data_IF_055281000087
#
_entry.id   IF_055281000087
#
_cell.length_a   1.000
_cell.length_b   1.000
_cell.length_c   1.000
_cell.angle_alpha   90.00
_cell.angle_beta   90.00
_cell.angle_gamma   90.00
#
_symmetry.space_group_name_H-M   'P 1'
#
loop_
_entity.id
_entity.type
_entity.pdbx_description
1 polymer ?
#
# COMPACT_ATOMS: atom_id res chain seq x y z
N UNK A 1 55.15 -10.99 -15.94
CA UNK A 1 53.59 -11.33 -15.54
C UNK A 1 52.49 -10.21 -16.22
N UNK A 2 52.99 -9.44 -16.81
CA UNK A 2 51.95 -8.63 -17.31
C UNK A 2 51.12 -8.92 -18.66
N UNK A 3 51.78 -9.96 -19.53
CA UNK A 3 51.29 -10.35 -20.71
C UNK A 3 49.96 -11.04 -20.52
N UNK A 4 50.13 -12.22 -19.20
CA UNK A 4 48.66 -13.19 -19.04
C UNK A 4 47.86 -12.54 -18.36
N UNK A 5 47.46 -11.43 -18.14
CA UNK A 5 46.15 -10.86 -17.70
C UNK A 5 45.51 -10.36 -19.04
N UNK A 6 46.18 -9.71 -20.28
CA UNK A 6 45.68 -8.83 -21.06
C UNK A 6 44.94 -10.63 -21.97
N UNK A 7 45.58 -11.57 -21.94
CA UNK A 7 45.41 -12.48 -22.64
C UNK A 7 43.75 -13.00 -22.42
N UNK A 8 43.86 -13.14 -20.87
CA UNK A 8 42.47 -14.10 -20.29
C UNK A 8 41.43 -12.42 -20.40
N UNK A 9 41.42 -11.46 -20.29
CA UNK A 9 40.77 -10.67 -20.23
C UNK A 9 40.33 -10.56 -22.24
N UNK A 10 40.78 -10.43 -22.77
CA UNK A 10 40.41 -10.73 -24.43
C UNK A 10 39.58 -11.56 -24.31
N UNK A 11 39.89 -13.05 -24.17
CA UNK A 11 39.14 -13.83 -24.01
C UNK A 11 37.99 -14.12 -23.81
N UNK A 12 37.80 -13.64 -22.37
CA UNK A 12 36.64 -13.16 -21.69
C UNK A 12 35.70 -12.10 -22.54
N UNK A 13 35.91 -11.12 -23.20
CA UNK A 13 35.47 -10.50 -23.85
C UNK A 13 34.80 -10.67 -25.16
N UNK A 14 35.67 -12.15 -25.78
CA UNK A 14 35.30 -12.56 -27.06
C UNK A 14 33.86 -13.58 -26.98
N UNK A 15 34.27 -14.12 -25.45
CA UNK A 15 33.38 -14.62 -24.91
C UNK A 15 31.69 -14.33 -24.79
N UNK A 16 31.86 -13.02 -24.07
CA UNK A 16 30.41 -12.31 -23.89
C UNK A 16 30.06 -11.76 -25.84
N UNK A 17 30.96 -11.15 -26.41
CA UNK A 17 30.42 -10.68 -27.47
C UNK A 17 29.65 -12.25 -28.48
N UNK A 18 29.97 -13.11 -28.51
CA UNK A 18 29.34 -14.28 -28.82
C UNK A 18 28.16 -14.51 -28.09
N UNK A 19 27.93 -14.35 -27.06
CA UNK A 19 26.77 -14.38 -26.25
C UNK A 19 25.64 -13.96 -26.51
N UNK A 20 25.81 -12.41 -26.71
CA UNK A 20 25.51 -11.49 -26.68
C UNK A 20 25.19 -11.11 -28.27
N UNK A 21 25.83 -11.57 -29.25
CA UNK A 21 25.07 -11.77 -30.54
C UNK A 21 24.24 -13.14 -30.83
N UNK A 22 24.14 -13.80 -30.24
CA UNK A 22 23.61 -15.28 -30.24
C UNK A 22 22.59 -14.73 -29.67
N UNK A 23 22.06 -14.21 -28.36
CA UNK A 23 21.14 -13.45 -27.73
C UNK A 23 20.57 -12.73 -29.00
N UNK A 24 21.20 -11.46 -29.68
CA UNK A 24 20.46 -10.55 -30.52
C UNK A 24 20.08 -11.51 -32.01
N UNK A 25 20.74 -12.88 -32.01
CA UNK A 25 19.91 -13.43 -33.61
C UNK A 25 18.89 -13.93 -33.27
N UNK A 26 18.34 -14.30 -31.53
CA UNK A 26 17.33 -14.95 -31.29
C UNK A 26 16.51 -13.97 -30.63
N UNK A 27 16.47 -12.96 -30.58
CA UNK A 27 15.80 -12.02 -29.98
C UNK A 27 14.22 -12.00 -30.35
N UNK A 28 13.92 -12.72 -31.52
CA UNK A 28 12.30 -13.03 -31.18
C UNK A 28 11.92 -14.14 -30.18
N UNK A 29 12.77 -15.03 -29.81
CA UNK A 29 12.19 -16.13 -28.95
C UNK A 29 11.73 -15.21 -27.60
N UNK A 30 13.02 -14.37 -27.05
CA UNK A 30 12.98 -13.33 -26.17
C UNK A 30 11.84 -12.67 -25.62
N UNK A 31 11.16 -12.06 -26.88
CA UNK A 31 10.43 -11.32 -27.00
C UNK A 31 9.09 -11.67 -27.00
N UNK A 32 8.71 -12.86 -27.35
CA UNK A 32 7.94 -13.67 -27.77
C UNK A 32 7.42 -14.67 -26.13
N UNK A 33 8.79 -15.28 -25.85
CA UNK A 33 8.46 -15.54 -24.49
C UNK A 33 8.20 -14.45 -23.36
N UNK A 34 8.60 -13.12 -23.27
CA UNK A 34 8.69 -12.15 -22.28
C UNK A 34 7.25 -11.91 -22.41
N UNK A 35 6.24 -12.20 -23.71
CA UNK A 35 4.87 -11.14 -23.88
C UNK A 35 4.07 -12.43 -23.46
N UNK A 36 4.49 -13.74 -23.90
CA UNK A 36 3.44 -15.09 -22.95
C UNK A 36 3.50 -14.82 -21.78
N UNK A 37 4.57 -14.57 -21.17
CA UNK A 37 4.69 -14.22 -19.58
C UNK A 37 4.17 -13.36 -19.28
N UNK A 38 3.85 -11.77 -19.45
CA UNK A 38 3.04 -10.83 -19.43
C UNK A 38 1.70 -11.43 -19.30
N UNK A 39 1.51 -11.93 -20.55
CA UNK A 39 -0.09 -12.08 -20.58
C UNK A 39 -0.43 -13.00 -19.62
N UNK A 40 0.22 -14.19 -19.01
CA UNK A 40 0.12 -15.06 -18.06
C UNK A 40 0.06 -14.28 -16.59
N UNK A 41 0.73 -13.39 -16.29
CA UNK A 41 0.99 -12.56 -15.24
C UNK A 41 -0.39 -11.68 -14.75
N UNK A 42 -1.12 -10.87 -16.07
CA UNK A 42 -2.08 -10.64 -16.50
C UNK A 42 -3.52 -11.24 -16.13
N UNK A 43 -3.70 -12.72 -16.65
CA UNK A 43 -4.30 -13.66 -16.39
C UNK A 43 -4.87 -14.10 -15.08
N UNK A 44 -3.45 -14.30 -14.53
CA UNK A 44 -3.40 -14.80 -13.09
C UNK A 44 -3.71 -13.40 -11.81
N UNK A 45 -3.55 -12.30 -12.73
CA UNK A 45 -4.00 -11.15 -11.35
C UNK A 45 -5.41 -10.77 -12.17
N UNK A 46 -6.43 -11.42 -12.79
CA UNK A 46 -7.25 -11.04 -13.18
C UNK A 46 -8.27 -11.84 -12.52
N UNK A 47 -8.05 -13.45 -12.56
CA UNK A 47 -8.17 -14.07 -12.06
C UNK A 47 -8.36 -14.24 -10.39
N UNK A 48 -7.34 -13.78 -9.66
CA UNK A 48 -6.89 -13.52 -8.07
C UNK A 48 -7.54 -12.05 -7.99
N UNK A 49 -7.82 -11.42 -8.62
CA UNK A 49 -8.60 -10.18 -8.02
C UNK A 49 -9.45 -10.53 -7.64
N UNK A 50 -10.21 -9.16 -6.02
CA UNK A 50 -11.30 -9.27 -5.17
C UNK A 50 -10.93 -7.98 -5.11
N UNK A 51 -12.31 -7.21 -5.43
CA UNK A 51 -12.52 -5.79 -5.81
C UNK A 51 -12.10 -5.39 -3.92
N UNK A 52 -12.35 -4.19 -3.98
CA UNK A 52 -11.89 -3.64 -2.71
C UNK A 52 -12.54 -2.26 -2.61
N UNK A 53 -13.17 -2.24 -1.36
CA UNK A 53 -14.19 -0.60 -1.02
C UNK A 53 -13.42 0.26 -0.54
N UNK A 54 -13.33 1.37 -0.24
CA UNK A 54 -12.94 2.19 0.68
C UNK A 54 -13.95 3.25 0.85
N UNK A 55 -14.05 3.31 2.63
CA UNK A 55 -14.23 4.54 2.74
C UNK A 55 -13.71 5.28 4.21
N UNK A 56 -13.40 6.46 3.56
CA UNK A 56 -12.81 7.51 4.25
C UNK A 56 -13.19 8.65 5.24
N UNK A 57 -12.57 8.87 6.35
CA UNK A 57 -12.94 9.69 7.45
C UNK A 57 -11.39 10.62 7.33
N UNK A 58 -11.90 11.60 7.56
CA UNK A 58 -10.82 12.97 8.14
C UNK A 58 -10.92 13.18 9.20
N UNK A 59 -10.12 13.58 9.99
CA UNK A 59 -10.18 14.32 11.52
C UNK A 59 -9.05 15.21 11.66
N UNK A 60 -9.70 16.53 12.65
CA UNK A 60 -8.68 17.52 12.69
C UNK A 60 -8.67 17.63 14.39
N UNK A 61 -7.47 17.26 14.80
CA UNK A 61 -6.82 17.43 16.23
C UNK A 61 -7.10 18.75 16.58
N UNK A 62 -7.36 18.96 17.65
CA UNK A 62 -7.65 20.27 18.96
C UNK A 62 -6.81 20.36 20.15
N UNK A 63 -6.27 21.33 20.65
CA UNK A 63 -5.60 21.18 22.06
C UNK A 63 -7.27 22.37 22.48
N UNK A 64 -7.74 21.78 23.43
CA UNK A 64 -8.34 22.65 24.27
C UNK A 64 -8.36 23.82 24.77
N UNK A 65 -6.99 24.06 24.97
CA UNK A 65 -6.37 25.48 25.36
C UNK A 65 -6.44 26.36 24.57
N UNK A 66 -5.80 25.96 23.11
CA UNK A 66 -5.60 26.46 22.13
C UNK A 66 -6.60 27.51 21.66
N UNK A 67 -7.95 26.50 21.73
CA UNK A 67 -9.44 27.27 21.15
C UNK A 67 -10.02 28.38 22.09
N UNK A 68 -9.60 28.93 23.16
CA UNK A 68 -9.77 29.79 24.12
C UNK A 68 -8.88 31.05 23.51
N UNK A 69 -8.09 30.92 22.80
CA UNK A 69 -7.09 31.74 22.06
C UNK A 69 -7.61 32.25 20.79
N UNK A 70 -8.49 33.18 20.79
CA UNK A 70 -8.67 33.76 19.07
C UNK A 70 -8.07 34.64 18.69
N UNK A 71 -6.60 34.54 18.72
CA UNK A 71 -5.53 35.36 18.26
C UNK A 71 -4.34 34.58 17.97
N UNK A 72 -4.91 33.76 16.97
CA UNK A 72 -2.65 33.33 16.27
C UNK A 72 -2.47 32.34 16.55
N UNK A 73 -2.88 31.36 16.02
CA UNK A 73 -1.75 29.81 16.02
C UNK A 73 -0.89 29.73 15.98
N UNK A 74 0.12 29.87 17.19
CA UNK A 74 1.51 29.58 16.86
C UNK A 74 2.22 28.87 16.44
N UNK A 75 3.86 28.45 15.79
CA UNK A 75 4.39 27.58 15.25
C UNK A 75 4.18 26.13 16.51
N UNK A 76 3.93 26.94 17.78
CA UNK A 76 4.24 25.67 18.76
C UNK A 76 3.11 24.80 19.09
N UNK A 77 2.07 25.76 18.46
CA UNK A 77 0.66 25.23 18.68
C UNK A 77 0.31 24.01 17.56
N UNK A 78 1.06 24.71 16.40
CA UNK A 78 0.79 23.48 15.51
C UNK A 78 1.27 22.01 15.55
N UNK A 79 2.59 22.27 16.04
CA UNK A 79 3.50 21.11 16.46
C UNK A 79 2.95 20.35 17.79
N UNK A 80 2.38 20.66 18.61
CA UNK A 80 1.62 20.11 20.30
C UNK A 80 0.62 19.76 19.12
N UNK A 81 -0.32 20.30 18.40
CA UNK A 81 -1.48 19.12 16.94
C UNK A 81 -0.70 18.15 16.42
N UNK A 82 0.44 18.73 15.61
CA UNK A 82 0.73 17.32 14.98
C UNK A 82 1.13 16.11 15.70
N UNK A 83 1.76 16.46 17.19
CA UNK A 83 2.11 15.34 18.25
C UNK A 83 1.10 14.64 18.24
N UNK A 84 -0.22 15.45 18.47
CA UNK A 84 -1.61 14.83 19.09
C UNK A 84 -1.83 14.06 18.31
N UNK A 85 -1.61 14.21 16.78
CA UNK A 85 -2.24 13.43 15.38
C UNK A 85 -1.94 12.09 15.34
N UNK A 86 -0.54 11.96 15.71
CA UNK A 86 0.14 10.96 15.94
C UNK A 86 0.13 10.21 17.06
N UNK A 87 -0.51 10.45 18.08
CA UNK A 87 -1.03 10.02 19.44
C UNK A 87 -2.09 9.61 19.04
N UNK A 88 -3.24 9.89 18.48
CA UNK A 88 -4.42 9.30 18.85
C UNK A 88 -4.81 8.26 17.60
N UNK A 89 -3.66 8.41 16.60
CA UNK A 89 -3.41 7.31 15.26
C UNK A 89 -3.49 6.13 16.30
N UNK A 90 -2.34 5.97 17.36
CA UNK A 90 -2.74 4.39 18.45
C UNK A 90 -3.85 4.06 19.01
N UNK A 91 -4.51 5.62 19.05
CA UNK A 91 -5.98 5.09 19.97
C UNK A 91 -7.42 3.95 18.60
N UNK A 92 -6.50 5.00 17.73
CA UNK A 92 -8.06 4.50 16.56
C UNK A 92 -7.70 2.76 16.55
N UNK A 93 -6.28 2.05 16.78
CA UNK A 93 -5.98 0.80 16.31
C UNK A 93 -6.31 -0.18 17.92
N UNK A 94 -6.82 0.83 18.65
CA UNK A 94 -6.71 -0.14 20.48
C UNK A 94 -7.94 -0.98 20.23
N UNK A 95 -7.71 -2.34 20.56
CA UNK A 95 -8.68 -3.33 21.05
C UNK A 95 -10.06 -2.92 20.97
N UNK A 96 -9.82 -2.38 22.28
CA UNK A 96 -11.28 -1.52 22.93
C UNK A 96 -12.03 -1.11 21.75
N UNK A 97 -11.34 0.12 21.03
CA UNK A 97 -12.11 1.13 20.29
C UNK A 97 -12.68 -0.08 18.94
N UNK A 98 -11.68 -1.20 19.00
CA UNK A 98 -11.98 -2.21 17.52
C UNK A 98 -13.34 -2.69 17.97
N UNK A 99 -12.96 -3.36 19.24
CA UNK A 99 -14.43 -4.09 20.03
C UNK A 99 -15.96 -3.50 19.88
N UNK A 100 -15.68 -2.43 19.53
CA UNK A 100 -16.77 -1.13 20.71
C UNK A 100 -17.44 -0.88 18.51
N UNK A 101 -16.67 -0.77 17.84
CA UNK A 101 -16.55 -0.80 16.42
C UNK A 101 -17.06 -1.95 15.88
N UNK A 102 -16.45 -3.14 16.05
CA UNK A 102 -17.42 -4.51 15.59
C UNK A 102 -18.97 -4.46 16.36
N UNK A 103 -18.78 -4.26 17.27
CA UNK A 103 -20.13 -4.80 17.64
C UNK A 103 -21.14 -3.51 17.39
N UNK A 104 -21.09 -2.27 17.39
CA UNK A 104 -21.67 -0.88 16.66
C UNK A 104 -21.90 -1.22 14.83
N UNK A 105 -21.04 -1.48 14.46
CA UNK A 105 -20.97 -1.64 13.26
C UNK A 105 -22.70 -2.04 12.16
N UNK A 106 -23.18 -2.82 12.92
CA UNK A 106 -24.38 -3.04 12.24
C UNK A 106 -24.49 -4.53 11.90
N UNK A 107 -23.47 -5.22 11.57
CA UNK A 107 -22.84 -6.43 11.28
C UNK A 107 -23.09 -7.52 11.92
N UNK A 108 -23.25 -8.66 11.40
CA UNK A 108 -22.84 -9.92 12.44
C UNK A 108 -21.72 -10.45 11.87
N UNK A 109 -20.67 -11.29 12.42
CA UNK A 109 -19.72 -11.68 12.20
C UNK A 109 -18.69 -11.05 11.91
N UNK A 110 -18.28 -9.82 12.09
CA UNK A 110 -16.96 -9.20 12.29
C UNK A 110 -16.61 -9.16 13.27
N UNK A 111 -14.92 -9.53 13.20
CA UNK A 111 -14.46 -10.19 14.39
C UNK A 111 -13.61 -8.40 14.47
N UNK A 112 -12.67 -8.55 15.35
CA UNK A 112 -11.86 -7.90 16.15
C UNK A 112 -10.35 -7.71 15.23
N UNK A 113 -10.26 -8.61 14.74
CA UNK A 113 -9.42 -9.16 13.93
C UNK A 113 -9.23 -8.47 12.64
N UNK A 114 -10.85 -8.76 12.23
CA UNK A 114 -11.67 -8.00 10.89
C UNK A 114 -11.30 -6.76 10.72
N UNK A 115 -11.55 -5.65 11.80
CA UNK A 115 -11.38 -4.42 12.07
C UNK A 115 -9.89 -4.20 11.72
N UNK A 116 -9.09 -4.75 12.69
CA UNK A 116 -7.63 -4.34 12.71
C UNK A 116 -7.23 -4.23 11.54
N UNK A 117 -7.70 -5.51 10.44
CA UNK A 117 -7.03 -5.58 9.11
C UNK A 117 -7.08 -4.71 8.01
N UNK A 118 -8.63 -4.42 8.14
CA UNK A 118 -9.50 -3.29 7.32
C UNK A 118 -9.14 -1.93 7.53
N UNK A 119 -8.60 -1.60 8.58
CA UNK A 119 -8.64 -0.20 9.13
C UNK A 119 -7.05 0.36 9.21
N UNK A 120 -6.86 0.96 8.05
CA UNK A 120 -5.91 2.30 8.03
C UNK A 120 -5.80 3.60 8.53
N UNK A 121 -4.83 3.86 9.55
CA UNK A 121 -5.35 5.27 10.56
C UNK A 121 -3.36 5.90 9.75
N UNK A 122 -3.77 6.97 8.97
CA UNK A 122 -2.48 7.89 9.13
C UNK A 122 -2.79 9.20 9.57
N UNK A 123 -1.21 9.45 9.86
CA UNK A 123 -1.59 11.24 10.74
C UNK A 123 -0.33 11.96 9.20
N UNK A 124 -1.18 12.95 9.01
CA UNK A 124 -0.52 13.34 7.90
C UNK A 124 0.89 14.36 8.62
N UNK A 125 1.94 14.51 7.93
CA UNK A 125 3.02 15.28 8.64
C UNK A 125 2.73 16.57 8.67
N UNK A 126 3.11 16.73 9.08
CA UNK A 126 3.70 18.44 10.24
C UNK A 126 2.31 19.10 10.02
N UNK A 127 0.90 18.46 10.26
CA UNK A 127 -0.53 18.73 10.41
C UNK A 127 -1.04 18.19 11.43
N UNK A 128 -2.02 18.44 12.03
CA UNK A 128 -3.05 18.04 13.06
C UNK A 128 -4.04 17.10 12.11
N UNK A 129 -3.76 16.89 11.30
CA UNK A 129 -4.66 16.27 10.18
C UNK A 129 -4.68 14.38 10.53
N UNK A 130 -5.53 13.36 10.65
CA UNK A 130 -5.73 12.37 10.58
C UNK A 130 -6.77 11.63 9.80
N UNK A 131 -6.21 10.78 8.49
CA UNK A 131 -6.62 9.98 7.36
C UNK A 131 -7.23 8.56 8.11
N UNK A 132 -8.32 7.96 8.67
CA UNK A 132 -8.25 6.63 9.03
C UNK A 132 -9.08 6.07 7.50
N UNK A 133 -8.76 5.13 6.62
CA UNK A 133 -10.01 4.87 5.77
C UNK A 133 -9.81 3.25 6.29
N UNK A 134 -10.95 2.67 5.76
CA UNK A 134 -11.53 1.39 6.32
C UNK A 134 -11.58 0.74 4.83
N UNK A 135 -11.22 -0.40 4.89
CA UNK A 135 -11.17 -1.16 3.16
C UNK A 135 -11.28 -2.45 3.20
N UNK A 136 -12.64 -2.81 2.70
CA UNK A 136 -13.41 -4.08 3.11
C UNK A 136 -13.60 -4.58 1.41
N UNK A 137 -14.06 -5.80 1.35
CA UNK A 137 -14.69 -6.51 0.12
C UNK A 137 -15.86 -5.97 0.06
N UNK A 138 -16.71 -5.28 0.66
CA UNK A 138 -18.04 -4.41 0.23
C UNK A 138 -18.02 -3.20 1.05
N UNK A 139 -18.77 -2.65 -0.32
CA UNK A 139 -18.84 -1.16 0.14
C UNK A 139 -19.37 -0.69 1.00
N UNK A 140 -20.71 -1.66 1.51
CA UNK A 140 -21.72 -1.03 2.84
C UNK A 140 -20.92 -1.62 4.09
N UNK A 141 -19.91 -2.64 3.76
CA UNK A 141 -19.63 -2.72 5.27
C UNK A 141 -18.54 -2.09 5.55
N UNK A 142 -17.70 -1.00 4.30
CA UNK A 142 -16.50 -0.50 5.00
C UNK A 142 -17.44 1.09 5.07
N UNK A 143 -18.60 1.38 4.71
CA UNK A 143 -19.36 2.72 5.06
C UNK A 143 -19.90 2.32 6.63
N UNK A 144 -20.26 1.21 7.22
CA UNK A 144 -20.73 0.83 8.00
C UNK A 144 -19.71 1.10 9.19
N UNK A 145 -18.79 0.28 9.03
CA UNK A 145 -17.72 0.46 10.22
C UNK A 145 -16.92 1.77 9.90
N UNK A 146 -17.14 2.72 9.13
CA UNK A 146 -16.09 4.06 9.31
C UNK A 146 -17.37 4.68 9.80
N UNK A 147 -18.68 4.57 9.33
CA UNK A 147 -19.83 5.49 10.60
C UNK A 147 -19.70 5.10 11.91
N UNK A 148 -19.27 3.63 12.09
CA UNK A 148 -19.26 3.02 13.60
C UNK A 148 -18.17 3.92 14.46
N UNK A 149 -17.19 3.86 13.28
CA UNK A 149 -15.82 4.85 14.14
C UNK A 149 -16.20 6.45 14.57
N UNK A 150 -16.77 6.92 13.70
CA UNK A 150 -17.54 8.40 14.07
C UNK A 150 -18.23 8.08 15.29
N UNK A 151 -19.19 7.11 15.31
CA UNK A 151 -20.21 7.12 16.67
C UNK A 151 -19.21 6.63 17.92
N UNK A 152 -17.96 6.33 18.09
CA UNK A 152 -17.39 5.31 18.76
C UNK A 152 -16.25 5.86 19.25
N UNK A 153 -15.11 6.79 18.60
CA UNK A 153 -14.62 7.55 18.58
C UNK A 153 -14.16 8.49 19.84
N UNK A 154 -14.70 9.34 20.04
CA UNK A 154 -14.89 10.44 21.19
C UNK A 154 -14.89 9.86 22.60
N UNK A 155 -15.67 8.49 22.78
CA UNK A 155 -15.42 8.02 24.39
C UNK A 155 -14.06 7.70 24.54
N UNK A 156 -13.00 7.04 23.57
CA UNK A 156 -11.87 6.55 23.32
C UNK A 156 -10.98 7.58 23.75
N UNK A 157 -11.32 8.70 22.50
CA UNK A 157 -9.90 10.15 22.47
C UNK A 157 -10.47 10.44 24.21
N UNK A 158 -11.55 10.54 24.35
CA UNK A 158 -11.76 11.35 25.37
C UNK A 158 -10.88 10.84 27.14
N UNK A 159 -11.25 9.16 27.28
CA UNK A 159 -10.72 8.87 27.90
C UNK A 159 -8.87 8.64 28.05
N UNK A 160 -8.15 8.63 26.77
CA UNK A 160 -7.05 8.34 26.59
C UNK A 160 -6.10 9.85 26.84
N UNK A 161 -7.36 11.13 25.96
CA UNK A 161 -6.55 12.67 26.17
C UNK A 161 -7.86 13.61 26.14
N UNK A 162 -7.80 13.80 27.74
CA UNK A 162 -9.16 14.51 28.58
C UNK A 162 -9.23 16.27 27.63
N UNK A 163 -8.06 16.23 27.90
CA UNK A 163 -7.46 18.09 27.48
C UNK A 163 -7.42 18.39 25.82
N UNK A 164 -8.03 17.19 25.06
CA UNK A 164 -7.93 17.79 23.71
C UNK A 164 -9.41 17.48 22.57
N UNK A 165 -9.30 17.61 21.79
CA UNK A 165 -10.36 17.07 21.08
C UNK A 165 -10.12 16.83 19.36
N UNK A 166 -10.59 15.99 19.07
CA UNK A 166 -11.11 15.37 17.58
C UNK A 166 -12.16 15.56 16.91
N UNK A 167 -12.04 16.15 15.84
CA UNK A 167 -13.27 16.84 15.42
C UNK A 167 -13.49 16.34 13.65
N UNK A 168 -14.47 15.61 13.32
CA UNK A 168 -14.61 15.21 12.25
C UNK A 168 -14.64 16.27 10.89
N UNK A 169 -13.66 16.35 10.22
CA UNK A 169 -13.70 17.29 8.95
C UNK A 169 -14.73 16.20 7.63
N UNK A 170 -14.25 15.66 7.86
CA UNK A 170 -14.73 14.81 6.43
C UNK A 170 -15.71 13.50 6.61
N UNK A 171 -16.84 13.34 7.07
CA UNK A 171 -17.38 12.00 7.17
C UNK A 171 -17.27 11.18 6.06
N UNK A 172 -17.23 9.53 6.45
CA UNK A 172 -17.64 8.70 5.42
C UNK A 172 -18.60 8.54 4.54
N UNK A 173 -18.64 8.63 3.41
CA UNK A 173 -18.78 8.18 2.12
C UNK A 173 -18.95 6.97 1.46
N UNK A 174 -19.96 6.47 1.25
CA UNK A 174 -20.22 5.05 0.65
C UNK A 174 -19.44 5.16 -0.44
N UNK A 175 -18.61 4.15 -1.22
CA UNK A 175 -18.14 4.13 -2.37
C UNK A 175 -18.98 3.69 -3.43
N UNK A 176 -18.97 4.61 -4.70
CA UNK A 176 -19.92 4.01 -5.46
C UNK A 176 -19.32 3.32 -6.33
N UNK A 177 -17.68 3.07 -6.53
CA UNK A 177 -17.14 2.06 -7.26
C UNK A 177 -15.53 1.51 -6.40
N UNK A 178 -15.19 0.19 -6.91
CA UNK A 178 -14.27 -0.43 -6.41
C UNK A 178 -12.72 0.79 -6.31
N UNK A 179 -11.85 0.47 -5.69
CA UNK A 179 -10.41 1.12 -5.53
C UNK A 179 -9.85 0.76 -6.91
N UNK A 180 -9.08 1.44 -7.67
CA UNK A 180 -8.51 0.86 -8.53
C UNK A 180 -8.05 -0.09 -8.61
N UNK A 181 -7.63 -0.99 -9.41
CA UNK A 181 -7.01 -2.26 -9.43
C UNK A 181 -5.46 -2.09 -9.86
N UNK A 182 -4.53 -1.69 -9.17
CA UNK A 182 -2.94 -1.76 -9.06
C UNK A 182 -2.33 -3.43 -9.91
N UNK A 183 -3.11 -4.39 -9.23
CA UNK A 183 -2.21 -5.54 -9.36
C UNK A 183 -2.52 -6.11 -10.48
N UNK A 184 -3.08 -6.09 -11.65
CA UNK A 184 -3.02 -6.23 -12.73
C UNK A 184 -1.82 -5.90 -13.65
N UNK A 185 -1.50 -4.12 -13.45
CA UNK A 185 -0.22 -3.38 -14.11
C UNK A 185 0.96 -4.27 -13.30
N UNK A 186 1.11 -4.86 -12.03
CA UNK A 186 2.11 -4.49 -11.50
C UNK A 186 2.58 -6.59 -11.76
N UNK A 187 1.32 -6.95 -11.89
CA UNK A 187 1.98 -8.83 -12.17
C UNK A 187 2.45 -8.45 -13.72
N UNK A 188 1.94 -7.59 -14.12
CA UNK A 188 2.14 -7.76 -16.00
C UNK A 188 3.53 -7.36 -15.90
N UNK A 189 3.78 -6.43 -15.47
CA UNK A 189 5.31 -5.67 -15.64
C UNK A 189 6.61 -6.70 -15.02
N UNK A 190 5.80 -7.58 -13.71
CA UNK A 190 6.85 -8.88 -13.30
C UNK A 190 6.71 -10.19 -13.93
N UNK A 191 5.32 -10.12 -14.32
CA UNK A 191 5.67 -11.65 -15.48
C UNK A 191 6.54 -11.19 -16.86
N UNK A 192 6.44 -10.18 -18.00
CA UNK A 192 7.35 -9.48 -18.47
C UNK A 192 8.93 -9.64 -17.97
N UNK A 193 9.40 -8.93 -17.04
CA UNK A 193 10.47 -9.46 -16.48
C UNK A 193 11.08 -10.23 -16.30
N UNK A 194 10.48 -11.41 -15.53
CA UNK A 194 10.96 -12.82 -15.38
C UNK A 194 10.87 -13.51 -16.45
N UNK A 195 9.54 -13.41 -17.78
CA UNK A 195 10.13 -13.85 -19.23
C UNK A 195 11.38 -13.09 -19.93
N UNK A 196 12.21 -11.84 -19.70
CA UNK A 196 13.07 -11.28 -20.31
C UNK A 196 14.49 -12.75 -19.43
N UNK A 197 14.33 -12.42 -17.76
CA UNK A 197 15.50 -13.22 -17.39
C UNK A 197 15.53 -14.81 -18.03
N UNK A 198 14.21 -15.56 -17.58
CA UNK A 198 13.99 -17.05 -18.04
C UNK A 198 14.61 -16.96 -19.50
N UNK A 199 14.27 -16.22 -20.44
CA UNK A 199 14.66 -16.59 -21.57
C UNK A 199 16.67 -15.99 -22.14
N UNK A 200 16.73 -14.95 -21.53
CA UNK A 200 18.27 -14.84 -21.41
C UNK A 200 18.52 -16.29 -20.95
N UNK A 201 18.73 -16.74 -19.60
CA UNK A 201 18.93 -17.76 -19.03
C UNK A 201 18.88 -18.73 -19.79
N UNK A 202 18.05 -19.59 -20.60
CA UNK A 202 17.93 -20.69 -21.57
C UNK A 202 18.26 -20.46 -22.69
N UNK A 203 18.72 -19.44 -23.47
CA UNK A 203 19.58 -18.79 -24.56
C UNK A 203 21.13 -19.28 -24.17
N UNK A 204 21.55 -18.47 -22.80
CA UNK A 204 23.00 -19.12 -22.76
C UNK A 204 23.26 -20.49 -22.05
N UNK A 205 22.60 -21.25 -21.61
CA UNK A 205 22.22 -22.89 -21.32
C UNK A 205 22.33 -23.59 -22.44
N UNK A 206 21.47 -22.76 -23.49
CA UNK A 206 21.51 -23.49 -25.00
C UNK A 206 22.65 -23.55 -25.87
N UNK A 207 23.45 -22.43 -25.31
CA UNK A 207 24.77 -22.19 -25.93
C UNK A 207 25.53 -23.06 -25.48
N UNK A 208 26.12 -23.12 -23.82
CA UNK A 208 27.19 -23.78 -23.22
C UNK A 208 26.84 -25.27 -23.29
N UNK A 209 25.50 -26.17 -23.84
CA UNK A 209 25.12 -27.17 -23.90
C UNK A 209 25.82 -27.95 -25.27
N UNK A 210 25.85 -26.75 -26.27
CA UNK A 210 26.41 -27.34 -27.71
C UNK A 210 27.76 -26.74 -27.73
N UNK A 211 28.55 -26.66 -26.92
CA UNK A 211 29.87 -26.36 -26.78
C UNK A 211 30.57 -27.72 -25.95
#
# INVERSE_FOLDING_TARGET
SSGKTHAEESDNLDSVVIYLKKILQHWKIVVISAVVLAVLGFAVAKLTYTPSYSSKITFIANNKSSALAVSGQTQSDLNASATLAESFKYVFTTTELSKRVADNSGFKDISVADIKSWVSVEAVEDTAIINLTVTTPNADVSYGIANAYVNNYESAINAAFPSTTLTVIDPPLLASAPNRDASARNYTIVGFAAGLIISIFAIVLAVIAKD
#
